data_IF_200463716591
#
_entry.id   IF_200463716591
#
_cell.length_a   1.000
_cell.length_b   1.000
_cell.length_c   1.000
_cell.angle_alpha   90.00
_cell.angle_beta   90.00
_cell.angle_gamma   90.00
#
_symmetry.space_group_name_H-M   'P 1'
#
loop_
_entity.id
_entity.type
_entity.pdbx_description
1 polymer ?
#
# COMPACT_ATOMS: atom_id res chain seq x y z
N UNK A 1 8.04 44.39 64.66
CA UNK A 1 9.06 44.47 63.62
C UNK A 1 9.29 42.81 63.76
N UNK A 2 8.93 42.38 63.16
CA UNK A 2 9.87 41.48 61.50
C UNK A 2 8.79 41.03 61.17
N UNK A 3 8.81 40.71 59.51
CA UNK A 3 7.95 40.32 58.37
C UNK A 3 8.62 38.95 57.94
N UNK A 4 7.87 37.83 58.35
CA UNK A 4 8.00 37.06 56.83
C UNK A 4 7.75 37.06 55.68
N UNK A 5 8.53 36.68 54.81
CA UNK A 5 8.37 36.58 53.77
C UNK A 5 7.83 35.04 53.28
N UNK A 6 6.66 34.78 52.87
CA UNK A 6 6.08 33.82 51.90
C UNK A 6 6.83 33.73 50.81
N UNK A 7 7.22 32.64 49.97
CA UNK A 7 7.68 32.21 48.67
C UNK A 7 6.49 31.60 48.07
N UNK A 8 6.10 32.29 47.12
CA UNK A 8 5.31 31.58 46.34
C UNK A 8 6.13 31.03 44.81
N UNK A 9 5.40 29.43 45.05
CA UNK A 9 6.18 28.62 43.93
C UNK A 9 5.38 28.82 42.31
N UNK A 10 6.09 29.74 41.72
CA UNK A 10 5.16 29.76 40.30
C UNK A 10 5.38 28.41 39.50
N UNK A 11 4.31 27.47 39.08
CA UNK A 11 4.38 26.53 38.21
C UNK A 11 4.21 27.32 36.97
N UNK A 12 5.33 27.21 36.00
CA UNK A 12 5.20 27.19 34.39
C UNK A 12 5.16 26.71 33.85
N UNK A 13 3.85 26.13 33.53
CA UNK A 13 3.36 25.14 32.81
C UNK A 13 3.27 25.99 31.33
N UNK A 14 4.40 24.93 30.23
CA UNK A 14 4.50 25.36 28.86
C UNK A 14 3.80 24.51 28.21
N UNK A 15 2.37 25.43 27.99
CA UNK A 15 1.58 24.81 26.84
C UNK A 15 2.25 25.19 25.13
N UNK A 16 2.76 24.05 25.09
CA UNK A 16 3.12 24.25 23.42
C UNK A 16 1.54 23.64 22.63
N UNK A 17 1.03 24.46 22.11
CA UNK A 17 -0.38 24.54 21.15
C UNK A 17 0.52 24.37 20.12
N UNK A 18 0.41 23.28 19.39
CA UNK A 18 0.53 22.69 17.70
C UNK A 18 -0.61 23.46 17.38
N UNK A 19 -0.81 24.17 16.73
CA UNK A 19 -2.29 24.60 16.21
C UNK A 19 -2.31 24.21 14.15
N UNK A 20 -2.62 23.00 14.40
CA UNK A 20 -3.52 22.61 13.25
C UNK A 20 -4.41 23.91 12.43
N UNK A 21 -4.55 24.49 11.34
CA UNK A 21 -5.67 24.82 10.84
C UNK A 21 -6.27 24.24 10.25
N UNK A 22 -7.67 24.40 10.80
CA UNK A 22 -8.84 23.62 10.25
C UNK A 22 -9.56 24.49 9.24
N UNK A 23 -9.60 24.44 8.10
CA UNK A 23 -10.32 24.69 6.87
C UNK A 23 -11.92 23.38 7.00
N UNK A 24 -12.48 24.39 6.59
CA UNK A 24 -13.63 23.95 6.98
C UNK A 24 -14.77 23.56 5.52
N UNK A 25 -14.65 21.80 4.92
CA UNK A 25 -15.43 21.89 4.38
C UNK A 25 -16.03 20.35 4.34
N UNK A 26 -17.46 20.31 4.60
CA UNK A 26 -18.13 19.43 5.06
C UNK A 26 -17.79 17.66 4.57
N UNK A 27 -18.34 16.78 5.78
CA UNK A 27 -18.56 15.18 5.36
C UNK A 27 -16.79 14.67 5.68
N UNK A 28 -17.18 14.33 7.10
CA UNK A 28 -16.40 12.96 7.81
C UNK A 28 -15.14 13.32 7.60
N UNK A 29 -14.35 14.09 8.84
CA UNK A 29 -12.99 14.17 9.35
C UNK A 29 -13.26 12.85 10.09
N UNK A 30 -11.93 11.77 9.88
CA UNK A 30 -11.42 10.70 11.35
C UNK A 30 -10.42 12.05 12.19
N UNK A 31 -11.19 12.05 13.11
CA UNK A 31 -10.07 12.64 13.89
C UNK A 31 -9.47 12.24 14.98
N UNK A 32 -7.94 11.74 14.75
CA UNK A 32 -7.50 10.86 15.38
C UNK A 32 -7.03 12.04 17.01
N UNK A 33 -7.26 12.27 18.15
CA UNK A 33 -7.28 12.57 19.39
C UNK A 33 -6.03 11.53 20.25
N UNK A 34 -5.18 12.10 20.19
CA UNK A 34 -3.84 11.80 21.48
C UNK A 34 -4.04 12.37 22.57
N UNK A 35 -4.42 11.65 23.52
CA UNK A 35 -4.72 12.46 24.84
C UNK A 35 -3.34 11.44 25.50
N UNK A 36 -2.06 12.10 25.81
CA UNK A 36 -0.91 11.45 26.92
C UNK A 36 -1.54 11.97 28.19
N UNK A 37 -1.92 10.89 28.81
CA UNK A 37 -1.31 10.60 30.39
C UNK A 37 -0.24 10.70 31.37
N UNK A 38 0.62 11.03 31.63
CA UNK A 38 2.28 10.88 31.91
C UNK A 38 2.25 9.60 33.17
N UNK A 39 1.73 8.77 33.06
CA UNK A 39 2.19 7.85 34.24
C UNK A 39 2.93 6.13 34.26
N UNK A 40 4.06 6.48 34.96
CA UNK A 40 5.42 5.15 34.93
C UNK A 40 4.51 3.93 35.17
N UNK A 41 4.29 3.32 34.40
CA UNK A 41 4.46 1.64 34.58
C UNK A 41 3.94 0.88 33.67
N UNK A 42 5.13 -0.24 32.88
CA UNK A 42 4.20 -1.05 31.70
C UNK A 42 3.68 -0.65 30.11
N UNK A 43 4.65 -0.36 29.37
CA UNK A 43 4.72 -0.30 28.24
C UNK A 43 3.65 -1.84 27.63
N UNK A 44 2.57 -1.60 27.39
CA UNK A 44 1.66 -1.84 26.73
C UNK A 44 1.54 -0.95 25.38
N UNK A 45 2.13 -1.48 24.16
CA UNK A 45 1.74 -0.94 22.81
C UNK A 45 0.15 -0.68 22.90
N UNK A 46 -0.30 0.90 23.42
CA UNK A 46 -1.84 1.12 23.15
C UNK A 46 -1.71 1.03 21.08
N UNK A 47 -2.12 0.36 20.51
CA UNK A 47 -2.96 0.45 19.45
C UNK A 47 -3.89 1.33 19.63
N UNK A 48 -3.72 2.46 18.52
CA UNK A 48 -4.80 3.35 19.06
C UNK A 48 -5.81 2.88 17.82
N UNK A 49 -6.84 2.26 18.81
CA UNK A 49 -8.07 1.76 18.54
C UNK A 49 -9.26 2.96 17.03
N UNK A 50 -8.76 2.58 15.67
CA UNK A 50 -9.13 3.41 15.08
C UNK A 50 -10.89 3.45 15.23
N UNK A 51 -11.58 4.58 15.78
CA UNK A 51 -12.81 4.88 15.98
C UNK A 51 -13.88 4.84 14.76
N UNK A 52 -14.58 3.53 14.73
CA UNK A 52 -15.66 3.28 13.74
C UNK A 52 -16.94 4.14 13.54
N UNK A 53 -17.04 5.10 12.76
CA UNK A 53 -18.08 5.75 12.00
C UNK A 53 -19.72 5.12 12.17
N UNK A 54 -19.97 4.76 13.12
CA UNK A 54 -21.24 3.55 13.61
C UNK A 54 -22.92 4.63 13.70
N UNK A 55 -22.66 5.70 13.12
CA UNK A 55 -23.72 6.61 12.38
C UNK A 55 -23.89 6.14 11.03
N UNK A 56 -23.07 6.07 10.27
CA UNK A 56 -23.45 5.69 8.75
C UNK A 56 -23.69 3.84 8.91
N UNK A 57 -25.10 3.62 8.52
CA UNK A 57 -25.48 2.36 8.44
C UNK A 57 -24.67 0.94 7.55
N UNK A 58 -25.02 0.00 8.11
CA UNK A 58 -24.31 -1.48 7.63
C UNK A 58 -25.61 -2.41 7.71
N UNK A 59 -25.49 -3.22 6.47
CA UNK A 59 -26.41 -4.52 6.73
C UNK A 59 -25.74 -5.28 7.04
N UNK A 60 -26.58 -6.21 8.44
CA UNK A 60 -26.49 -7.19 8.82
C UNK A 60 -26.04 -8.34 8.22
N UNK A 61 -25.08 -9.09 8.56
CA UNK A 61 -25.29 -10.49 7.99
C UNK A 61 -24.86 -10.24 6.12
N UNK A 62 -24.88 -9.13 5.55
CA UNK A 62 -23.72 -8.94 4.47
C UNK A 62 -22.49 -9.79 3.92
N UNK A 63 -22.27 -9.87 2.68
CA UNK A 63 -21.01 -10.56 2.14
C UNK A 63 -20.38 -9.72 1.63
N UNK A 64 -18.95 -9.10 2.29
CA UNK A 64 -18.25 -8.56 1.07
C UNK A 64 -17.27 -9.65 0.26
N UNK A 65 -17.01 -9.76 -0.63
CA UNK A 65 -15.94 -10.41 -1.55
C UNK A 65 -14.99 -9.81 -2.02
N UNK A 66 -13.28 -10.17 -1.60
CA UNK A 66 -12.72 -9.68 -2.17
C UNK A 66 -11.83 -10.96 -2.88
N UNK A 67 -11.44 -10.02 -4.67
CA UNK A 67 -10.62 -10.75 -5.73
C UNK A 67 -9.66 -9.94 -5.40
N UNK A 68 -8.21 -10.56 -4.75
CA UNK A 68 -6.95 -9.82 -5.31
C UNK A 68 -6.02 -10.25 -6.28
N UNK A 69 -5.15 -10.19 -6.66
CA UNK A 69 -3.95 -9.87 -7.74
C UNK A 69 -3.62 -11.44 -7.52
N UNK A 70 -3.51 -11.59 -6.00
CA UNK A 70 -2.79 -12.79 -5.62
C UNK A 70 -2.90 -12.94 -4.54
N UNK A 71 -3.05 -14.47 -3.88
CA UNK A 71 -3.33 -14.91 -2.32
C UNK A 71 -2.11 -15.36 -1.85
N UNK A 72 -1.10 -15.21 -2.19
CA UNK A 72 0.04 -15.53 -0.83
C UNK A 72 1.26 -13.89 -1.65
N UNK A 73 2.10 -14.44 -0.36
CA UNK A 73 3.14 -13.61 -0.69
C UNK A 73 3.18 -12.08 0.80
N UNK A 74 4.12 -12.08 1.29
CA UNK A 74 4.27 -11.12 2.47
C UNK A 74 2.90 -9.50 2.45
N UNK A 75 3.36 -9.01 1.11
CA UNK A 75 2.77 -8.03 0.95
C UNK A 75 1.34 -8.27 1.08
N UNK A 76 0.57 -9.14 0.23
CA UNK A 76 -0.71 -9.97 0.55
C UNK A 76 -1.31 -10.77 1.73
N UNK A 77 -0.55 -10.94 2.62
CA UNK A 77 -0.32 -11.40 3.91
C UNK A 77 -1.04 -10.23 4.81
N UNK A 78 -0.17 -9.34 4.40
CA UNK A 78 -0.78 -8.26 5.47
C UNK A 78 -1.86 -7.07 4.66
N UNK A 79 -2.21 -7.16 3.78
CA UNK A 79 -3.16 -6.74 3.31
C UNK A 79 -4.51 -7.57 3.68
N UNK A 80 -4.34 -9.14 3.65
CA UNK A 80 -5.77 -10.09 4.16
C UNK A 80 -5.86 -9.39 5.67
N UNK A 81 -4.89 -9.34 6.47
CA UNK A 81 -5.07 -9.16 7.69
C UNK A 81 -5.33 -7.78 8.36
N UNK A 82 -5.04 -6.44 7.56
CA UNK A 82 -5.63 -5.54 7.89
C UNK A 82 -7.70 -5.32 7.30
N UNK A 83 -7.58 -6.29 6.56
CA UNK A 83 -8.99 -6.87 5.89
C UNK A 83 -9.34 -7.47 7.28
N UNK A 84 -9.39 -8.53 7.69
CA UNK A 84 -9.90 -9.48 9.00
C UNK A 84 -9.93 -8.56 10.20
N UNK A 85 -9.00 -7.22 10.26
CA UNK A 85 -9.20 -7.01 11.62
C UNK A 85 -9.99 -5.74 11.07
N UNK A 86 -10.38 -5.16 9.98
CA UNK A 86 -11.35 -4.02 9.68
C UNK A 86 -12.74 -4.99 9.84
N UNK A 87 -13.12 -6.36 9.62
CA UNK A 87 -14.00 -7.18 9.63
C UNK A 87 -14.43 -7.13 11.22
N UNK A 88 -13.66 -7.64 12.10
CA UNK A 88 -13.66 -7.70 13.52
C UNK A 88 -14.32 -6.86 13.76
N UNK A 89 -13.65 -5.93 13.82
CA UNK A 89 -13.54 -3.84 14.54
C UNK A 89 -14.99 -3.52 14.22
N UNK A 90 -15.28 -3.61 12.93
CA UNK A 90 -16.83 -3.60 12.26
C UNK A 90 -18.08 -3.82 13.00
N UNK A 91 -18.00 -5.54 13.13
CA UNK A 91 -18.70 -6.81 13.91
C UNK A 91 -18.74 -5.86 15.21
N UNK A 92 -17.95 -5.98 15.94
CA UNK A 92 -17.32 -5.26 17.34
C UNK A 92 -18.39 -3.77 17.52
N UNK A 93 -17.80 -2.83 16.76
CA UNK A 93 -18.30 -1.80 17.02
C UNK A 93 -19.97 -1.61 16.48
N UNK A 94 -20.83 -2.10 15.73
CA UNK A 94 -22.00 -2.34 15.67
C UNK A 94 -22.90 -3.53 16.20
N UNK A 95 -21.86 -4.15 17.09
CA UNK A 95 -22.43 -4.76 18.44
C UNK A 95 -23.05 -6.46 17.31
N UNK A 96 -22.92 -6.79 16.30
CA UNK A 96 -23.16 -7.34 15.44
C UNK A 96 -23.05 -9.20 16.03
N UNK A 97 -23.88 -10.15 15.83
CA UNK A 97 -23.26 -11.79 16.21
C UNK A 97 -24.03 -12.29 15.20
N UNK A 98 -22.80 -13.92 15.40
CA UNK A 98 -23.82 -14.97 14.63
C UNK A 98 -23.93 -14.33 13.29
N UNK A 99 -25.60 -14.79 12.75
CA UNK A 99 -25.37 -14.35 11.64
C UNK A 99 -25.79 -13.34 11.02
N UNK A 100 -25.87 -12.18 11.96
CA UNK A 100 -25.55 -10.73 11.42
C UNK A 100 -24.43 -10.20 11.98
N UNK A 101 -23.59 -10.88 11.90
CA UNK A 101 -22.23 -10.47 11.12
C UNK A 101 -21.82 -10.05 9.69
N UNK A 102 -21.11 -9.17 9.72
CA UNK A 102 -20.93 -9.12 8.21
C UNK A 102 -19.78 -9.66 7.70
N UNK A 103 -19.54 -10.80 6.90
CA UNK A 103 -18.53 -11.89 6.46
C UNK A 103 -17.27 -11.61 5.09
N UNK A 104 -16.14 -11.76 5.29
CA UNK A 104 -15.42 -11.46 3.87
C UNK A 104 -14.81 -12.66 3.02
N UNK A 105 -14.75 -12.50 1.64
CA UNK A 105 -13.81 -13.93 1.41
C UNK A 105 -12.95 -13.45 0.67
N UNK A 106 -11.86 -13.74 0.80
CA UNK A 106 -10.56 -13.59 -0.18
C UNK A 106 -10.48 -14.33 -0.61
N UNK A 107 -10.50 -13.55 -1.97
CA UNK A 107 -9.93 -15.00 -3.31
C UNK A 107 -9.04 -14.43 -4.51
N UNK A 108 -8.35 -14.93 -5.30
CA UNK A 108 -7.71 -14.55 -6.50
C UNK A 108 -6.45 -16.12 -6.50
N UNK A 109 -6.06 -15.59 -7.67
CA UNK A 109 -4.52 -16.81 -8.29
C UNK A 109 -3.51 -16.57 -7.21
N UNK A 110 -2.77 -17.39 -7.57
CA UNK A 110 -1.51 -17.86 -6.71
C UNK A 110 -0.45 -16.96 -7.39
N UNK A 111 -0.47 -16.64 -8.51
CA UNK A 111 0.26 -15.68 -9.19
C UNK A 111 -0.53 -14.82 -10.04
N UNK A 112 0.11 -13.49 -9.63
CA UNK A 112 -0.15 -11.98 -9.95
C UNK A 112 -0.10 -12.32 -11.49
N UNK A 113 0.73 -13.11 -12.49
CA UNK A 113 0.64 -13.16 -13.52
C UNK A 113 -0.56 -13.76 -14.54
N UNK A 114 -1.23 -14.23 -13.69
CA UNK A 114 -2.75 -15.14 -14.22
C UNK A 114 -3.69 -14.68 -14.20
N UNK A 115 -3.85 -13.50 -15.10
CA UNK A 115 -4.95 -12.73 -15.64
C UNK A 115 -5.89 -13.18 -15.81
N UNK A 116 -6.44 -14.53 -16.17
CA UNK A 116 -7.18 -15.46 -16.87
C UNK A 116 -7.94 -16.10 -15.66
N UNK A 117 -7.24 -16.33 -14.42
CA UNK A 117 -7.92 -17.59 -13.36
C UNK A 117 -8.57 -15.90 -12.54
N UNK A 118 -7.97 -14.56 -12.52
CA UNK A 118 -8.64 -13.66 -11.64
C UNK A 118 -9.53 -13.28 -12.34
N UNK A 119 -9.98 -13.41 -14.14
CA UNK A 119 -11.05 -13.27 -14.51
C UNK A 119 -12.44 -14.33 -14.19
N UNK A 120 -11.68 -15.33 -14.30
CA UNK A 120 -12.76 -16.64 -14.04
C UNK A 120 -13.18 -16.79 -12.51
N UNK A 121 -12.23 -16.01 -11.57
CA UNK A 121 -12.66 -15.87 -10.19
C UNK A 121 -14.12 -14.81 -10.11
N UNK A 122 -13.48 -13.44 -10.27
CA UNK A 122 -14.64 -12.51 -10.71
C UNK A 122 -16.17 -12.94 -11.47
N UNK A 123 -16.09 -13.72 -12.11
CA UNK A 123 -17.32 -14.23 -13.18
C UNK A 123 -17.83 -15.13 -11.82
N UNK A 124 -16.96 -16.05 -11.36
CA UNK A 124 -17.86 -16.48 -9.75
C UNK A 124 -18.64 -16.30 -8.80
N UNK A 125 -17.40 -15.15 -8.47
CA UNK A 125 -18.01 -14.18 -6.94
C UNK A 125 -19.00 -13.49 -7.43
N UNK A 126 -19.36 -12.35 -8.85
CA UNK A 126 -19.93 -11.68 -8.76
C UNK A 126 -21.00 -13.21 -9.34
N UNK A 127 -21.33 -14.09 -9.58
CA UNK A 127 -22.78 -15.23 -9.46
C UNK A 127 -23.18 -15.10 -8.12
N UNK A 128 -22.78 -14.97 -7.38
CA UNK A 128 -22.78 -15.51 -5.83
C UNK A 128 -23.40 -14.78 -5.22
N UNK A 129 -23.61 -12.78 -5.90
CA UNK A 129 -24.13 -12.06 -5.81
C UNK A 129 -23.99 -11.21 -4.33
N UNK A 130 -22.31 -11.09 -4.24
CA UNK A 130 -22.07 -10.39 -2.43
C UNK A 130 -22.82 -8.93 -2.33
N UNK A 131 -22.55 -8.48 -1.15
CA UNK A 131 -23.31 -6.96 -1.39
C UNK A 131 -22.17 -5.78 -1.71
N UNK A 132 -20.85 -6.41 -1.09
CA UNK A 132 -19.79 -5.22 -2.21
C UNK A 132 -18.74 -6.06 -2.85
N UNK A 133 -18.37 -6.24 -3.92
CA UNK A 133 -16.56 -6.73 -3.88
C UNK A 133 -15.68 -5.42 -4.28
N UNK A 134 -14.65 -5.88 -3.84
CA UNK A 134 -13.76 -5.06 -3.63
C UNK A 134 -12.53 -5.79 -4.49
N UNK A 135 -11.93 -5.32 -5.67
CA UNK A 135 -11.16 -5.25 -6.74
C UNK A 135 -9.58 -5.06 -6.48
N UNK A 136 -8.12 -5.97 -6.36
CA UNK A 136 -7.18 -5.36 -6.98
C UNK A 136 -7.13 -6.22 -8.26
N UNK A 137 -6.62 -5.24 -9.54
CA UNK A 137 -7.47 -5.16 -10.81
C UNK A 137 -5.44 -5.80 -11.15
N UNK A 138 -5.46 -7.71 -11.57
CA UNK A 138 -3.94 -7.76 -12.50
C UNK A 138 -4.00 -7.34 -13.58
N UNK A 139 -4.98 -6.73 -14.41
CA UNK A 139 -4.50 -5.96 -15.94
C UNK A 139 -5.65 -4.59 -15.80
N UNK A 140 -5.57 -3.34 -16.08
CA UNK A 140 -6.11 -2.33 -16.09
C UNK A 140 -7.83 -2.82 -17.09
N UNK A 141 -8.04 -3.51 -17.77
CA UNK A 141 -8.72 -3.37 -18.99
C UNK A 141 -9.14 -4.93 -18.88
N UNK A 142 -8.96 -6.27 -18.32
CA UNK A 142 -9.02 -7.75 -18.61
C UNK A 142 -10.61 -7.77 -17.53
N UNK A 143 -10.78 -6.80 -16.69
CA UNK A 143 -12.04 -7.23 -15.98
C UNK A 143 -13.21 -6.63 -16.11
N UNK A 144 -12.57 -5.71 -17.47
CA UNK A 144 -14.14 -4.45 -17.46
C UNK A 144 -15.35 -5.13 -17.48
N UNK A 145 -15.39 -6.55 -18.63
CA UNK A 145 -17.12 -6.91 -18.88
C UNK A 145 -17.33 -7.35 -17.56
N UNK A 146 -16.47 -7.95 -16.50
CA UNK A 146 -17.09 -8.21 -15.05
C UNK A 146 -17.66 -6.88 -14.33
N UNK A 147 -16.57 -6.31 -14.51
CA UNK A 147 -17.35 -4.90 -13.48
C UNK A 147 -18.83 -4.28 -14.34
N UNK A 148 -18.90 -4.36 -15.69
CA UNK A 148 -20.56 -3.79 -16.10
C UNK A 148 -21.21 -5.08 -15.71
N UNK A 149 -21.06 -6.18 -15.63
CA UNK A 149 -21.85 -7.22 -14.87
C UNK A 149 -21.62 -7.24 -13.45
N UNK A 150 -20.87 -6.74 -12.67
CA UNK A 150 -21.40 -6.23 -11.53
C UNK A 150 -22.32 -5.38 -11.77
N UNK A 151 -22.09 -4.00 -12.15
CA UNK A 151 -22.80 -2.73 -12.27
C UNK A 151 -24.55 -3.59 -12.29
N UNK A 152 -24.57 -3.70 -13.59
CA UNK A 152 -26.13 -4.41 -14.19
C UNK A 152 -26.77 -5.20 -13.13
N UNK A 153 -26.13 -6.06 -11.52
CA UNK A 153 -26.73 -6.67 -10.46
C UNK A 153 -26.74 -5.85 -9.56
N UNK A 154 -26.52 -4.49 -9.38
CA UNK A 154 -26.24 -3.44 -8.54
C UNK A 154 -25.42 -3.65 -7.62
N UNK A 155 -24.40 -4.73 -7.51
CA UNK A 155 -23.12 -4.72 -6.94
C UNK A 155 -22.27 -3.45 -7.25
N UNK A 156 -22.11 -2.73 -5.68
CA UNK A 156 -20.73 -1.69 -5.93
C UNK A 156 -19.67 -2.50 -5.62
N UNK A 157 -18.39 -1.58 -6.51
CA UNK A 157 -16.89 -2.41 -6.73
C UNK A 157 -16.08 -1.29 -6.04
N UNK A 158 -15.33 -1.37 -4.98
CA UNK A 158 -14.26 -0.87 -4.55
C UNK A 158 -13.07 -1.12 -5.27
N UNK A 159 -12.36 -0.52 -5.74
CA UNK A 159 -11.01 -1.17 -6.37
C UNK A 159 -9.80 -0.68 -5.13
N UNK A 160 -8.93 -1.93 -4.74
CA UNK A 160 -7.65 -1.46 -4.42
C UNK A 160 -6.07 -1.31 -4.55
N UNK A 161 -5.08 -1.35 -4.03
CA UNK A 161 -4.08 -1.39 -4.57
C UNK A 161 -4.05 -1.05 -5.77
N UNK A 162 -4.18 -1.51 -7.16
CA UNK A 162 -4.11 -1.25 -8.66
C UNK A 162 -5.48 -0.91 -9.19
N UNK A 163 -5.62 0.16 -9.73
CA UNK A 163 -6.81 0.46 -10.21
C UNK A 163 -7.31 -0.01 -11.46
N UNK A 164 -8.15 -0.19 -12.27
CA UNK A 164 -8.87 -0.38 -13.31
C UNK A 164 -8.81 0.90 -14.25
N UNK A 165 -9.54 0.91 -15.60
CA UNK A 165 -8.55 1.94 -16.85
C UNK A 165 -10.19 2.66 -16.71
N UNK A 166 -11.56 2.11 -16.29
CA UNK A 166 -12.76 2.96 -16.28
C UNK A 166 -13.05 3.45 -14.89
N UNK A 167 -12.85 4.21 -14.35
CA UNK A 167 -13.50 4.77 -13.05
C UNK A 167 -14.86 4.92 -12.94
N UNK A 168 -15.82 4.81 -14.36
CA UNK A 168 -17.20 5.10 -13.65
C UNK A 168 -17.28 3.61 -13.46
N UNK A 169 -17.17 2.50 -13.44
CA UNK A 169 -17.60 1.18 -13.00
C UNK A 169 -17.04 1.16 -11.60
N UNK A 170 -16.56 1.41 -10.95
CA UNK A 170 -16.05 1.68 -9.59
C UNK A 170 -16.78 2.83 -8.76
N UNK A 171 -17.02 2.32 -7.44
CA UNK A 171 -17.79 3.22 -6.42
C UNK A 171 -16.28 3.87 -6.06
N UNK A 172 -15.31 3.34 -5.55
CA UNK A 172 -14.34 4.32 -5.35
C UNK A 172 -13.18 3.45 -5.14
N UNK A 173 -11.32 4.16 -4.67
CA UNK A 173 -10.25 3.40 -4.78
C UNK A 173 -9.64 3.77 -3.91
N UNK A 174 -8.90 2.40 -3.20
CA UNK A 174 -7.93 2.80 -1.99
C UNK A 174 -6.43 2.15 -2.49
N UNK A 175 -5.57 2.93 -2.45
CA UNK A 175 -3.94 2.56 -2.90
C UNK A 175 -2.96 3.45 -2.32
N UNK A 176 -1.60 3.15 -2.30
CA UNK A 176 -0.64 4.09 -2.26
C UNK A 176 -0.41 4.99 -3.33
N UNK A 177 0.12 5.83 -3.12
CA UNK A 177 0.15 6.77 -4.13
C UNK A 177 1.55 6.51 -4.93
N UNK A 178 1.06 5.81 -6.28
CA UNK A 178 2.20 5.21 -6.86
C UNK A 178 3.06 5.40 -7.81
N UNK A 179 2.23 7.00 -7.86
CA UNK A 179 3.60 8.34 -8.52
C UNK A 179 4.57 8.10 -7.69
N UNK A 180 4.06 8.86 -6.22
CA UNK A 180 5.16 9.26 -5.12
C UNK A 180 6.10 8.39 -4.90
N UNK A 181 5.83 6.88 -4.93
CA UNK A 181 6.59 6.21 -4.88
C UNK A 181 7.72 5.80 -5.92
N UNK A 182 7.07 6.36 -7.36
CA UNK A 182 8.20 6.42 -8.37
C UNK A 182 9.28 7.51 -8.19
N UNK A 183 8.47 8.48 -7.80
CA UNK A 183 9.43 9.82 -7.50
C UNK A 183 10.45 9.75 -6.51
N UNK A 184 9.73 8.87 -4.63
CA UNK A 184 10.79 8.81 -3.94
C UNK A 184 12.47 7.73 -4.56
N UNK A 185 11.63 6.39 -5.12
CA UNK A 185 12.67 6.26 -5.92
C UNK A 185 13.74 6.63 -6.57
N UNK A 186 12.85 7.57 -7.59
CA UNK A 186 14.21 8.54 -8.56
C UNK A 186 15.39 9.25 -7.41
N UNK A 187 14.37 10.00 -6.89
CA UNK A 187 15.03 10.85 -5.82
C UNK A 187 16.17 10.68 -4.73
N UNK A 188 15.98 9.18 -4.74
CA UNK A 188 16.82 8.74 -3.58
C UNK A 188 18.22 7.80 -4.54
N UNK A 189 17.57 7.38 -6.02
CA UNK A 189 18.96 7.06 -6.67
C UNK A 189 19.42 8.02 -7.16
N UNK A 190 18.99 9.31 -7.31
CA UNK A 190 19.72 10.51 -8.46
C UNK A 190 20.68 10.94 -6.83
N UNK A 191 20.45 10.64 -5.40
CA UNK A 191 20.76 10.93 -4.09
C UNK A 191 21.77 10.07 -4.32
N UNK A 192 21.72 8.56 -4.35
CA UNK A 192 22.83 7.34 -4.30
C UNK A 192 23.61 7.55 -5.33
N UNK A 193 23.59 7.64 -6.38
CA UNK A 193 24.37 8.10 -7.93
C UNK A 193 25.11 9.06 -7.81
N UNK A 194 25.09 10.40 -6.74
CA UNK A 194 25.67 11.47 -7.11
C UNK A 194 25.46 12.52 -8.25
N UNK A 195 23.96 12.40 -9.00
CA UNK A 195 23.22 12.56 -10.23
C UNK A 195 23.82 12.21 -11.74
N UNK A 196 24.40 10.93 -11.29
CA UNK A 196 25.27 10.52 -12.62
C UNK A 196 25.26 9.22 -12.62
N UNK A 197 25.07 8.55 -14.12
CA UNK A 197 25.32 7.00 -14.20
C UNK A 197 24.07 6.37 -14.85
N UNK A 198 24.53 4.99 -15.36
CA UNK A 198 23.14 4.40 -15.77
C UNK A 198 22.41 3.22 -15.33
N UNK A 199 21.40 3.40 -15.49
CA UNK A 199 20.19 2.81 -14.33
C UNK A 199 19.39 1.50 -14.93
N UNK A 200 18.82 0.13 -14.77
CA UNK A 200 17.80 -0.51 -15.05
C UNK A 200 17.01 -0.76 -14.13
N UNK A 201 16.14 -1.07 -15.39
CA UNK A 201 14.13 -0.93 -14.52
C UNK A 201 13.97 -2.74 -14.60
N UNK A 202 13.89 -3.26 -13.45
CA UNK A 202 13.19 -4.58 -13.48
C UNK A 202 11.93 -4.09 -12.99
N UNK A 203 10.79 -4.31 -13.70
CA UNK A 203 9.47 -4.13 -13.30
C UNK A 203 8.68 -5.22 -13.40
N UNK A 204 7.49 -5.31 -12.62
CA UNK A 204 6.40 -6.01 -12.22
C UNK A 204 5.63 -6.25 -13.56
N UNK A 205 4.54 -6.14 -13.88
CA UNK A 205 3.26 -6.38 -14.67
C UNK A 205 3.09 -4.73 -15.23
N UNK A 206 3.83 -4.56 -16.60
CA UNK A 206 3.31 -3.63 -16.90
C UNK A 206 1.74 -2.94 -17.59
N UNK A 207 0.89 -3.61 -17.67
CA UNK A 207 -0.68 -3.84 -17.69
C UNK A 207 -1.28 -3.44 -16.40
N UNK A 208 -0.45 -3.60 -15.36
CA UNK A 208 -1.00 -2.72 -13.73
C UNK A 208 -0.73 -1.11 -13.75
N UNK A 209 -2.02 -0.33 -13.11
CA UNK A 209 -1.62 0.93 -12.93
C UNK A 209 -0.58 0.94 -11.80
N UNK A 210 -0.39 0.71 -10.70
CA UNK A 210 0.54 0.76 -9.92
C UNK A 210 2.01 0.74 -10.04
N UNK A 211 1.97 -0.18 -11.21
CA UNK A 211 3.50 -0.20 -12.20
C UNK A 211 3.97 0.84 -12.92
N UNK A 212 2.70 1.44 -13.73
CA UNK A 212 3.40 2.44 -14.68
C UNK A 212 3.14 3.17 -14.19
N UNK A 213 2.64 3.91 -12.66
CA UNK A 213 3.08 4.93 -12.20
C UNK A 213 3.98 4.97 -11.97
N UNK A 214 4.63 3.86 -11.06
CA UNK A 214 5.78 3.60 -10.32
C UNK A 214 7.06 3.51 -11.35
N UNK A 215 7.37 3.34 -12.55
CA UNK A 215 7.85 3.73 -13.53
C UNK A 215 7.73 4.64 -14.01
N UNK A 216 6.99 5.61 -14.46
CA UNK A 216 6.82 6.92 -15.22
C UNK A 216 7.07 8.07 -13.71
N UNK A 217 6.60 7.68 -12.54
CA UNK A 217 6.99 8.33 -11.41
C UNK A 217 8.83 8.46 -11.39
N UNK A 218 9.68 7.24 -11.09
CA UNK A 218 11.04 7.37 -11.41
C UNK A 218 11.47 8.01 -12.70
N UNK A 219 11.10 7.69 -13.95
CA UNK A 219 11.74 8.11 -15.29
C UNK A 219 11.79 9.36 -15.48
N UNK A 220 9.89 10.47 -14.32
CA UNK A 220 10.32 11.62 -14.55
C UNK A 220 11.33 12.23 -14.13
N UNK A 221 11.63 11.75 -12.41
CA UNK A 221 12.73 12.41 -11.79
C UNK A 221 14.27 12.21 -12.05
N UNK A 222 14.48 11.13 -13.15
CA UNK A 222 15.58 10.65 -13.96
C UNK A 222 16.02 11.87 -15.12
N UNK A 223 14.89 11.96 -15.35
CA UNK A 223 14.88 13.33 -16.86
C UNK A 223 15.38 14.19 -16.10
N UNK A 224 15.55 14.75 -14.61
CA UNK A 224 15.71 16.14 -14.72
C UNK A 224 17.07 16.16 -14.16
N UNK A 225 18.20 14.93 -14.52
CA UNK A 225 19.39 15.00 -14.26
C UNK A 225 20.24 14.27 -15.45
N UNK A 226 20.70 15.39 -16.40
CA UNK A 226 21.46 15.25 -17.71
C UNK A 226 22.07 13.98 -17.69
N UNK A 227 22.98 13.48 -16.78
CA UNK A 227 24.21 12.61 -16.64
C UNK A 227 23.32 11.36 -16.12
N UNK A 228 22.02 10.92 -16.07
CA UNK A 228 21.85 9.68 -15.25
C UNK A 228 20.96 9.07 -17.09
N UNK A 229 21.20 7.99 -17.33
CA UNK A 229 20.43 7.19 -18.09
C UNK A 229 19.46 6.34 -17.89
N UNK A 230 18.48 5.64 -18.55
CA UNK A 230 17.99 4.59 -17.93
C UNK A 230 18.42 3.75 -19.61
N UNK A 231 18.96 2.73 -19.24
CA UNK A 231 19.63 1.43 -20.43
C UNK A 231 18.77 0.73 -20.60
N UNK A 232 17.77 0.30 -19.72
CA UNK A 232 16.98 -0.69 -20.26
C UNK A 232 15.39 -0.74 -19.21
N UNK A 233 14.39 -1.12 -19.83
CA UNK A 233 13.09 -2.03 -18.56
C UNK A 233 12.85 -3.36 -19.31
N UNK A 234 12.56 -3.90 -18.13
CA UNK A 234 12.02 -4.90 -18.60
C UNK A 234 10.88 -5.34 -17.97
N UNK A 235 9.75 -5.96 -18.08
CA UNK A 235 8.38 -6.07 -17.41
C UNK A 235 8.23 -7.55 -17.76
N UNK A 236 7.85 -8.32 -16.02
CA UNK A 236 7.59 -9.71 -15.86
C UNK A 236 6.56 -10.45 -16.72
N UNK A 237 6.07 -9.52 -17.50
CA UNK A 237 4.75 -9.81 -18.02
C UNK A 237 4.77 -10.00 -19.62
N UNK A 238 5.99 -9.47 -20.12
CA UNK A 238 7.16 -9.32 -21.54
C UNK A 238 7.71 -10.02 -21.79
N UNK A 239 8.22 -11.05 -20.96
CA UNK A 239 9.16 -11.69 -20.85
C UNK A 239 8.99 -13.66 -20.38
N UNK A 240 9.84 -14.63 -21.15
CA UNK A 240 8.84 -15.91 -20.24
C UNK A 240 9.68 -16.22 -18.89
N UNK A 241 11.11 -15.70 -18.82
CA UNK A 241 11.39 -15.99 -17.07
C UNK A 241 12.27 -14.73 -16.89
N UNK A 242 11.59 -14.24 -15.83
CA UNK A 242 12.60 -12.78 -15.62
C UNK A 242 13.35 -12.97 -15.25
N UNK A 243 13.76 -14.05 -14.30
CA UNK A 243 15.01 -14.40 -13.75
C UNK A 243 16.08 -14.28 -15.06
N UNK A 244 16.41 -15.39 -15.48
CA UNK A 244 17.22 -15.14 -17.09
C UNK A 244 16.93 -13.56 -17.76
N UNK A 245 15.98 -13.12 -17.77
CA UNK A 245 15.68 -11.92 -18.38
C UNK A 245 16.82 -10.97 -17.54
N UNK A 246 16.84 -10.48 -16.25
CA UNK A 246 17.82 -9.54 -15.18
C UNK A 246 18.97 -10.46 -15.74
N UNK A 247 19.11 -11.80 -15.64
CA UNK A 247 21.07 -11.52 -15.98
C UNK A 247 21.38 -11.43 -17.20
N UNK A 248 20.60 -11.28 -18.28
CA UNK A 248 20.97 -10.99 -19.51
C UNK A 248 21.39 -10.02 -19.73
N UNK A 249 20.06 -8.69 -18.99
CA UNK A 249 20.54 -7.54 -18.93
C UNK A 249 21.52 -6.98 -18.16
N UNK A 250 21.75 -7.67 -16.71
CA UNK A 250 23.07 -7.24 -15.87
C UNK A 250 24.30 -8.13 -17.24
N UNK A 251 24.47 -8.84 -17.88
CA UNK A 251 25.12 -8.91 -18.89
C UNK A 251 25.80 -7.90 -19.55
N UNK A 252 24.38 -7.89 -20.60
CA UNK A 252 24.58 -6.74 -21.52
C UNK A 252 25.05 -5.61 -20.85
N UNK A 253 24.45 -4.98 -20.03
CA UNK A 253 24.94 -3.43 -19.29
C UNK A 253 26.12 -3.70 -18.27
N UNK A 254 27.06 -4.02 -18.11
CA UNK A 254 28.18 -4.46 -16.92
C UNK A 254 28.45 -3.31 -16.37
N UNK A 255 28.03 -1.81 -17.29
CA UNK A 255 28.26 -0.22 -16.51
C UNK A 255 26.94 -0.05 -15.82
N UNK A 256 26.03 -0.48 -15.47
CA UNK A 256 24.97 -0.17 -14.93
C UNK A 256 25.39 0.22 -13.37
N UNK A 257 24.77 1.38 -13.33
CA UNK A 257 25.37 1.61 -11.12
C UNK A 257 23.89 1.53 -10.41
N UNK A 258 22.86 1.71 -11.27
CA UNK A 258 21.82 1.56 -10.37
C UNK A 258 20.63 0.33 -11.22
N UNK A 259 20.00 -0.39 -9.93
CA UNK A 259 18.78 -0.86 -10.21
C UNK A 259 17.38 -0.54 -9.26
N UNK A 260 16.29 -0.08 -9.94
CA UNK A 260 14.87 -0.01 -9.23
C UNK A 260 14.16 -1.19 -9.81
N UNK A 261 13.59 -1.98 -8.98
CA UNK A 261 12.48 -2.80 -8.92
C UNK A 261 11.21 -2.65 -8.19
N UNK A 262 10.51 -2.54 -8.58
CA UNK A 262 9.20 -1.56 -8.55
C UNK A 262 8.08 -2.48 -7.78
N UNK A 263 8.03 -4.19 -7.25
CA UNK A 263 7.57 -4.59 -6.67
C UNK A 263 8.34 -5.44 -5.41
N UNK A 264 7.74 -5.92 -4.92
CA UNK A 264 8.62 -7.45 -3.66
C UNK A 264 8.88 -8.33 -4.65
N UNK A 265 8.32 -9.16 -5.81
CA UNK A 265 8.66 -10.31 -6.32
C UNK A 265 9.59 -9.85 -7.00
N UNK A 266 9.60 -9.07 -7.90
CA UNK A 266 10.70 -8.44 -8.48
C UNK A 266 12.46 -8.48 -7.74
N UNK A 267 11.87 -7.39 -6.93
CA UNK A 267 13.00 -7.36 -5.66
C UNK A 267 13.25 -8.62 -4.93
N UNK A 268 12.90 -9.30 -4.60
CA UNK A 268 13.17 -10.75 -4.04
C UNK A 268 13.53 -11.61 -5.10
N UNK A 269 13.41 -11.56 -6.54
CA UNK A 269 13.60 -12.23 -7.39
C UNK A 269 15.51 -11.67 -7.54
N UNK A 270 15.64 -10.45 -8.25
CA UNK A 270 16.92 -9.60 -7.96
C UNK A 270 17.52 -10.28 -6.96
N UNK A 271 17.13 -9.77 -5.86
CA UNK A 271 18.13 -10.69 -4.56
C UNK A 271 18.66 -11.74 -4.14
N UNK A 272 17.61 -12.35 -5.18
CA UNK A 272 18.32 -13.75 -5.18
C UNK A 272 19.38 -14.12 -6.22
N UNK A 273 19.75 -13.37 -7.35
CA UNK A 273 20.75 -13.55 -8.14
C UNK A 273 22.00 -13.98 -7.24
N UNK A 274 22.61 -15.23 -8.47
CA UNK A 274 24.19 -15.14 -8.14
C UNK A 274 24.91 -14.01 -8.43
N UNK A 275 25.16 -12.97 -7.67
CA UNK A 275 25.97 -12.20 -8.21
C UNK A 275 27.86 -12.14 -8.09
N UNK A 276 28.42 -11.96 -9.15
CA UNK A 276 29.87 -12.86 -8.90
C UNK A 276 30.71 -11.49 -8.62
N UNK A 277 30.04 -10.16 -9.10
CA UNK A 277 31.26 -9.10 -9.13
C UNK A 277 31.11 -8.26 -7.63
N UNK A 278 32.33 -7.51 -7.39
CA UNK A 278 33.25 -7.28 -6.38
C UNK A 278 32.26 -5.56 -6.24
N UNK A 279 31.49 -5.19 -7.44
CA UNK A 279 30.67 -3.97 -7.31
C UNK A 279 29.59 -4.10 -7.81
N UNK A 280 28.27 -4.34 -6.95
CA UNK A 280 27.28 -4.29 -7.57
C UNK A 280 26.87 -2.84 -7.64
N UNK A 281 25.36 -2.91 -8.65
CA UNK A 281 24.81 -1.71 -9.10
C UNK A 281 23.72 -0.98 -7.62
N UNK A 282 23.88 -0.09 -7.44
CA UNK A 282 22.61 0.40 -6.27
C UNK A 282 21.36 -0.12 -6.36
N UNK A 283 20.85 -0.89 -5.54
CA UNK A 283 19.67 -1.26 -5.62
C UNK A 283 18.90 -0.68 -4.74
N UNK A 284 17.70 0.04 -5.75
CA UNK A 284 16.07 0.23 -4.50
C UNK A 284 15.18 -0.31 -5.44
N UNK A 285 14.41 -0.47 -4.34
CA UNK A 285 13.25 -1.77 -4.22
C UNK A 285 11.92 -0.92 -3.74
N UNK A 286 10.57 -1.53 -4.35
CA UNK A 286 9.07 -1.63 -3.70
C UNK A 286 9.06 -2.31 -2.81
N UNK A 287 8.09 -2.28 -1.74
CA UNK A 287 7.56 -3.21 -0.51
C UNK A 287 8.53 -3.14 0.84
N UNK A 288 8.58 -4.43 1.52
CA UNK A 288 9.34 -4.47 2.78
C UNK A 288 9.48 -5.64 3.12
N UNK A 289 9.63 -7.09 2.24
CA UNK A 289 9.68 -8.22 2.52
C UNK A 289 10.54 -8.58 3.28
N UNK A 290 10.56 -9.64 3.90
CA UNK A 290 11.66 -10.24 5.04
C UNK A 290 12.95 -9.76 4.71
N UNK A 291 12.89 -10.53 2.74
CA UNK A 291 14.17 -10.59 2.33
C UNK A 291 14.53 -8.93 2.17
N UNK A 292 13.93 -8.16 1.72
CA UNK A 292 14.27 -6.76 1.48
C UNK A 292 14.94 -6.07 2.83
N UNK A 293 14.17 -6.28 3.91
CA UNK A 293 14.44 -6.23 5.07
C UNK A 293 15.79 -6.43 5.61
N UNK A 294 16.68 -7.81 5.50
CA UNK A 294 17.67 -8.44 5.58
C UNK A 294 18.63 -7.47 4.29
N UNK A 295 18.22 -7.21 3.38
CA UNK A 295 19.17 -6.53 2.57
C UNK A 295 19.38 -5.36 2.39
N UNK A 296 18.66 -4.36 2.89
CA UNK A 296 18.83 -3.30 3.59
C UNK A 296 19.90 -3.24 4.50
N UNK A 297 19.96 -4.15 5.86
CA UNK A 297 20.86 -4.43 6.85
C UNK A 297 22.11 -4.66 6.74
N UNK A 298 22.21 -5.58 5.52
CA UNK A 298 23.45 -5.83 5.09
C UNK A 298 24.05 -5.33 4.13
N UNK A 299 23.05 -4.22 3.61
CA UNK A 299 24.20 -2.63 2.53
C UNK A 299 23.80 -3.37 1.43
N UNK A 300 22.93 -4.84 0.93
CA UNK A 300 22.78 -5.68 -0.78
C UNK A 300 21.49 -4.91 -1.17
N UNK A 301 20.98 -3.90 -0.74
CA UNK A 301 19.90 -3.24 -0.80
C UNK A 301 19.80 -1.81 0.11
N UNK A 302 20.06 -0.61 -1.43
CA UNK A 302 20.35 0.61 -0.74
C UNK A 302 19.14 1.20 0.56
N UNK A 303 18.01 1.11 -0.13
CA UNK A 303 16.56 1.17 0.45
C UNK A 303 15.74 1.15 -0.53
N UNK A 304 14.42 0.92 0.29
CA UNK A 304 13.02 0.73 -0.02
C UNK A 304 12.01 1.54 0.16
N UNK A 305 11.32 1.90 -1.03
CA UNK A 305 10.17 2.44 -1.22
C UNK A 305 8.95 1.82 -0.85
N UNK A 306 8.18 1.64 1.11
CA UNK A 306 7.04 0.72 1.32
C UNK A 306 5.65 1.49 1.28
N UNK A 307 5.10 0.58 1.17
CA UNK A 307 3.69 0.82 1.23
C UNK A 307 3.17 0.72 2.51
N UNK A 308 1.23 0.77 2.99
CA UNK A 308 1.05 0.23 4.48
C UNK A 308 -0.15 -0.70 3.74
N UNK A 309 0.57 -1.94 3.29
CA UNK A 309 -0.90 -3.14 3.00
C UNK A 309 -1.76 -3.27 4.29
N UNK A 310 -1.48 -3.09 5.09
CA UNK A 310 -2.63 -3.24 6.31
C UNK A 310 -3.46 -2.36 6.45
N UNK A 311 -2.91 -1.00 6.58
CA UNK A 311 -4.11 0.06 6.29
C UNK A 311 -4.36 0.32 5.44
N UNK A 312 -4.40 -0.02 4.02
CA UNK A 312 -5.05 -0.24 2.50
C UNK A 312 -5.93 -1.29 2.60
N UNK A 313 -5.79 -2.59 3.17
CA UNK A 313 -6.61 -3.65 3.51
C UNK A 313 -8.08 -3.01 4.66
N UNK A 314 -7.49 -2.55 5.29
CA UNK A 314 -7.98 -1.74 6.66
C UNK A 314 -9.31 -1.07 6.23
N UNK A 315 -8.59 -0.12 5.22
CA UNK A 315 -9.55 0.99 5.09
C UNK A 315 -10.21 0.58 4.17
N UNK A 316 -10.18 -0.26 2.61
CA UNK A 316 -10.75 -0.64 2.03
C UNK A 316 -12.03 -1.48 2.19
N UNK A 317 -11.97 -2.56 3.48
CA UNK A 317 -13.19 -3.54 4.05
C UNK A 317 -13.97 -2.58 4.89
N UNK A 318 -13.68 -1.27 5.77
CA UNK A 318 -14.37 0.08 6.29
C UNK A 318 -15.05 0.26 5.42
N UNK A 319 -14.83 0.91 4.32
CA UNK A 319 -15.60 1.86 2.97
C UNK A 319 -16.83 0.68 2.59
N UNK A 320 -16.11 -0.53 2.14
CA UNK A 320 -16.78 -1.83 1.57
C UNK A 320 -18.40 -2.02 2.76
N UNK A 321 -18.06 -2.11 4.02
CA UNK A 321 -19.06 -2.00 4.96
C UNK A 321 -20.30 -1.14 4.84
N UNK A 322 -19.64 0.04 5.10
CA UNK A 322 -20.69 1.33 4.72
C UNK A 322 -21.57 1.16 3.39
N UNK A 323 -20.73 0.80 2.26
CA UNK A 323 -21.69 0.80 1.01
C UNK A 323 -22.71 -0.50 1.17
N UNK A 324 -22.40 -1.64 1.97
CA UNK A 324 -23.39 -2.57 2.41
C UNK A 324 -25.18 -1.94 2.67
N UNK A 325 -25.05 -0.87 3.15
CA UNK A 325 -27.36 -0.43 2.95
C UNK A 325 -26.92 0.39 2.20
N UNK A 326 -26.43 1.03 1.14
CA UNK A 326 -26.74 2.50 0.88
C UNK A 326 -27.62 2.15 -1.09
N UNK A 327 -28.68 2.95 -0.67
CA UNK A 327 -29.58 3.01 -1.70
C UNK A 327 -29.26 4.29 -2.77
N UNK A 328 -27.48 4.05 -3.03
CA UNK A 328 -26.96 4.32 -4.05
C UNK A 328 -25.21 4.95 -3.57
N UNK A 329 -24.54 4.40 -4.21
CA UNK A 329 -23.33 4.76 -3.80
C UNK A 329 -22.83 6.35 -3.99
N UNK A 330 -22.62 6.97 -3.42
CA UNK A 330 -21.79 8.63 -3.40
C UNK A 330 -20.35 8.05 -3.40
N UNK A 331 -20.16 8.16 -4.91
CA UNK A 331 -18.57 8.22 -4.83
C UNK A 331 -18.19 9.44 -4.14
N UNK A 332 -16.75 9.20 -3.35
CA UNK A 332 -16.33 10.54 -2.78
C UNK A 332 -15.87 11.51 -3.59
N UNK A 333 -15.88 12.97 -2.96
CA UNK A 333 -14.83 13.96 -4.15
C UNK A 333 -13.87 13.77 -4.62
N UNK A 334 -12.81 12.84 -3.47
CA UNK A 334 -11.80 13.08 -3.85
C UNK A 334 -11.17 11.71 -2.64
N UNK A 335 -10.81 10.27 -2.83
CA UNK A 335 -10.13 9.57 -2.01
C UNK A 335 -8.64 9.91 -1.65
N UNK A 336 -8.24 9.78 -0.96
CA UNK A 336 -7.03 10.31 -0.16
C UNK A 336 -5.83 8.58 -0.02
N UNK A 337 -4.63 9.00 -1.28
CA UNK A 337 -3.95 8.28 -1.49
C UNK A 337 -3.68 7.74 -0.25
N UNK A 338 -2.98 6.54 0.25
CA UNK A 338 -1.89 6.27 1.29
C UNK A 338 -0.59 6.79 0.71
N UNK A 339 0.32 7.36 1.82
CA UNK A 339 1.36 8.04 1.43
C UNK A 339 2.50 6.73 1.59
N UNK A 340 3.95 6.33 0.31
CA UNK A 340 4.85 5.43 0.54
C UNK A 340 5.62 6.34 2.26
N UNK A 341 6.70 5.16 2.45
CA UNK A 341 7.50 5.82 3.06
C UNK A 341 8.71 5.01 2.41
N UNK A 342 9.79 6.10 2.78
CA UNK A 342 11.45 5.54 2.06
C UNK A 342 11.82 4.80 3.73
N UNK A 343 12.50 3.60 3.70
CA UNK A 343 13.37 2.85 4.75
C UNK A 343 14.38 2.01 3.97
N UNK A 344 15.10 3.23 4.98
CA UNK A 344 16.68 2.68 4.70
C UNK A 344 17.59 2.01 5.92
N UNK A 345 18.49 1.82 6.25
CA UNK A 345 19.38 0.72 7.54
C UNK A 345 19.54 2.10 8.48
N UNK A 346 19.00 3.47 8.47
CA UNK A 346 19.15 4.04 9.47
C UNK A 346 17.89 4.52 10.01
N UNK A 347 16.77 3.86 9.39
CA UNK A 347 15.63 3.92 9.77
C UNK A 347 14.38 2.41 10.28
N UNK A 348 15.03 1.37 9.78
CA UNK A 348 14.72 0.31 9.41
C UNK A 348 13.86 -0.30 10.37
N UNK A 349 14.27 -0.13 11.90
CA UNK A 349 14.06 -0.56 13.19
C UNK A 349 13.60 0.19 13.90
N UNK A 350 12.96 1.67 13.40
CA UNK A 350 12.69 2.57 13.98
C UNK A 350 10.81 2.02 14.02
N UNK A 351 10.28 2.07 15.94
CA UNK A 351 8.64 2.02 15.58
C UNK A 351 7.91 2.47 15.00
N UNK A 352 8.10 3.62 14.29
CA UNK A 352 7.39 4.85 13.49
C UNK A 352 7.01 4.16 12.45
N UNK A 353 8.16 3.41 11.87
CA UNK A 353 8.19 2.74 10.31
C UNK A 353 6.99 1.64 10.96
N UNK A 354 6.81 0.65 11.43
CA UNK A 354 6.84 -0.67 11.71
C UNK A 354 5.45 -1.16 11.17
N UNK A 355 4.36 -0.03 10.54
CA UNK A 355 3.71 -0.66 9.59
C UNK A 355 3.99 -0.80 7.92
N UNK A 356 4.51 -0.18 7.14
CA UNK A 356 6.23 -0.17 6.31
C UNK A 356 6.54 -1.34 6.35
N UNK A 357 7.00 -2.04 7.84
CA UNK A 357 7.48 -3.39 7.50
C UNK A 357 7.02 -4.76 7.77
N UNK A 358 7.05 -5.58 6.81
CA UNK A 358 5.87 -6.76 6.30
C UNK A 358 6.94 -7.77 7.24
N UNK A 359 5.74 -8.40 8.09
CA UNK A 359 6.03 -9.29 9.01
C UNK A 359 5.06 -10.64 8.48
N UNK A 360 5.98 -11.70 8.74
CA UNK A 360 5.41 -12.90 8.42
C UNK A 360 4.43 -13.69 9.41
#
# INVERSE_FOLDING_TARGET
>A
MKKAAAAAVVLTGVILAGGIAVKSGSLGELVIASVRTEDETEQSSEETAVQIDTSVPVLPGSRIAVVSKCVSGEFWDMVHQGMDAAVKDINEAYGLKSNDQIKMTFEGPSDELNVEEQVNTLDAVISENPAVLCLSASDMNSCLAQLETAAENDIPVIVFDSNVSDDQLIADFYGTDNDRVGEIAGEKMAEALEQQGDILIFAAQGKTQSTQKRVDGFQNVIAEYPEMNILEEIYADEVEDMNAAMQEALKKHPEADGVYCTNADVADLYLSLEQTDEQLPVMIGVDATTKQQAAVKDGREFGIVSQDPYEMGYQTILAAAHMTDSDGVQKPEETDLLEPAWIDSSNIDNPEYSNFIYKK
#
